data_IF_083625416739
#
_entry.id   IF_083625416739
#
_cell.length_a   1.000
_cell.length_b   1.000
_cell.length_c   1.000
_cell.angle_alpha   90.00
_cell.angle_beta   90.00
_cell.angle_gamma   90.00
#
_symmetry.space_group_name_H-M   'P 1'
#
loop_
_entity.id
_entity.type
_entity.pdbx_description
1 polymer ?
#
# COMPACT_ATOMS: atom_id res chain seq x y z
N UNK A 1 4.56 7.68 -11.83
CA UNK A 1 4.09 7.49 -13.16
C UNK A 1 3.19 6.22 -12.84
N UNK A 2 2.62 6.14 -14.32
CA UNK A 2 2.15 4.77 -14.50
C UNK A 2 2.82 3.37 -14.57
N UNK A 3 2.82 2.63 -13.33
CA UNK A 3 3.13 1.54 -13.56
C UNK A 3 4.33 1.25 -12.14
N UNK A 4 4.90 2.71 -11.59
CA UNK A 4 5.81 3.02 -10.85
C UNK A 4 5.48 2.18 -9.37
N UNK A 5 6.37 1.54 -8.80
CA UNK A 5 5.95 1.35 -7.48
C UNK A 5 5.55 2.29 -6.56
N UNK A 6 4.51 2.18 -5.89
CA UNK A 6 3.69 3.14 -5.08
C UNK A 6 4.47 2.84 -3.53
N UNK A 7 4.39 1.26 -2.97
CA UNK A 7 4.86 1.16 -1.92
C UNK A 7 5.42 -0.50 -1.70
N UNK A 8 6.84 -0.70 -1.18
CA UNK A 8 7.76 -1.68 -0.94
C UNK A 8 7.67 -1.84 0.13
N UNK A 9 7.31 -3.37 0.42
CA UNK A 9 7.93 -4.41 1.65
C UNK A 9 8.61 -5.34 1.40
N UNK A 10 9.65 -5.34 2.38
CA UNK A 10 10.61 -6.46 2.57
C UNK A 10 10.95 -7.22 3.54
N UNK A 11 10.80 -8.13 3.83
CA UNK A 11 10.77 -9.03 4.97
C UNK A 11 11.84 -10.12 4.78
N UNK A 12 12.51 -10.60 5.47
CA UNK A 12 12.90 -11.95 5.97
C UNK A 12 12.90 -12.32 7.16
N UNK A 13 13.05 -13.92 7.29
CA UNK A 13 12.75 -14.95 8.37
C UNK A 13 13.58 -16.27 7.80
N UNK A 14 13.95 -16.95 8.27
CA UNK A 14 14.43 -18.57 8.66
C UNK A 14 13.99 -19.16 7.42
N UNK A 15 12.08 -18.78 7.98
CA UNK A 15 11.42 -20.16 7.11
C UNK A 15 10.69 -19.11 6.40
N UNK A 16 10.22 -19.95 5.08
CA UNK A 16 9.31 -18.84 3.92
C UNK A 16 7.86 -18.50 4.36
N UNK A 17 7.46 -19.37 5.95
CA UNK A 17 5.92 -19.06 6.18
C UNK A 17 5.95 -17.55 6.60
N UNK A 18 7.02 -17.69 8.29
CA UNK A 18 7.13 -16.40 9.04
C UNK A 18 7.53 -15.01 8.04
N UNK A 19 7.97 -14.96 7.00
CA UNK A 19 8.56 -14.05 5.69
C UNK A 19 6.92 -13.35 5.66
N UNK A 20 6.37 -14.83 4.65
CA UNK A 20 5.02 -14.39 3.82
C UNK A 20 3.74 -13.92 4.63
N UNK A 21 3.71 -14.41 5.92
CA UNK A 21 3.03 -14.28 6.94
C UNK A 21 3.64 -12.73 7.11
N UNK A 22 4.40 -12.26 7.85
CA UNK A 22 4.51 -10.68 8.04
C UNK A 22 4.39 -9.81 6.71
N UNK A 23 4.88 -10.32 5.94
CA UNK A 23 4.85 -9.43 4.71
C UNK A 23 3.61 -9.01 4.34
N UNK A 24 2.55 -9.38 4.13
CA UNK A 24 0.90 -9.70 4.29
C UNK A 24 0.35 -9.34 5.39
N UNK A 25 1.09 -9.33 6.51
CA UNK A 25 0.49 -8.61 7.83
C UNK A 25 0.84 -6.94 7.69
N UNK A 26 2.16 -6.71 7.19
CA UNK A 26 2.64 -5.15 7.20
C UNK A 26 2.00 -4.58 6.01
N UNK A 27 0.96 -5.06 4.71
CA UNK A 27 0.89 -4.14 3.99
C UNK A 27 -0.78 -3.59 4.54
N UNK A 28 -1.21 -4.93 5.01
CA UNK A 28 -2.55 -4.70 5.95
C UNK A 28 -2.67 -3.52 6.80
N UNK A 29 -1.92 -3.80 8.02
CA UNK A 29 -1.62 -2.80 9.11
C UNK A 29 -1.17 -1.22 8.65
N UNK A 30 -0.37 -1.05 7.59
CA UNK A 30 -0.05 -0.03 6.79
C UNK A 30 -1.33 0.69 5.90
N UNK A 31 -2.41 0.05 5.49
CA UNK A 31 -3.34 0.59 5.00
C UNK A 31 -4.65 0.58 6.16
N UNK A 32 -4.60 0.32 7.17
CA UNK A 32 -5.04 0.44 7.99
C UNK A 32 -4.71 1.97 9.18
N UNK A 33 -3.90 2.04 9.45
CA UNK A 33 -3.58 2.78 10.40
C UNK A 33 -2.60 3.62 9.81
N UNK A 34 -2.17 3.99 8.51
CA UNK A 34 -1.14 5.10 8.09
C UNK A 34 -2.40 5.76 7.06
N UNK A 35 -2.91 7.11 7.44
CA UNK A 35 -3.39 8.01 6.91
C UNK A 35 -2.78 8.53 5.37
N UNK A 36 -3.18 7.49 4.29
CA UNK A 36 -3.24 7.05 2.77
C UNK A 36 -4.26 7.93 1.94
N UNK A 37 -3.80 8.91 1.10
CA UNK A 37 -4.78 9.02 -0.05
C UNK A 37 -4.13 9.19 -0.78
N UNK A 38 -4.92 8.43 -2.22
CA UNK A 38 -4.51 7.96 -3.59
C UNK A 38 -5.24 9.49 -4.63
N UNK A 39 -4.37 10.58 -5.04
CA UNK A 39 -5.20 11.45 -5.93
C UNK A 39 -4.87 10.81 -7.48
N UNK A 40 -5.97 10.76 -7.76
CA UNK A 40 -6.10 10.22 -8.99
C UNK A 40 -6.46 11.52 -10.02
N UNK A 41 -6.06 11.34 -10.77
CA UNK A 41 -5.64 12.70 -11.90
C UNK A 41 -6.46 11.94 -13.92
N UNK A 42 -7.49 12.90 -13.99
CA UNK A 42 -8.08 12.29 -15.47
C UNK A 42 -8.36 13.28 -16.17
N UNK A 43 -8.39 13.46 -17.71
CA UNK A 43 -8.47 14.46 -18.49
C UNK A 43 -9.74 15.52 -18.17
N UNK A 44 -10.85 15.25 -17.26
CA UNK A 44 -11.59 15.82 -16.71
C UNK A 44 -11.55 16.43 -15.43
N UNK A 45 -10.96 16.05 -14.54
CA UNK A 45 -10.26 16.29 -12.97
C UNK A 45 -9.55 15.59 -12.50
N UNK A 46 -9.51 15.41 -11.04
CA UNK A 46 -9.00 15.02 -10.30
C UNK A 46 -9.47 15.04 -8.84
N UNK A 47 -9.55 13.47 -8.15
CA UNK A 47 -10.84 13.26 -6.89
C UNK A 47 -9.56 12.45 -6.23
N UNK A 48 -9.77 12.42 -5.02
CA UNK A 48 -8.91 11.51 -3.80
C UNK A 48 -9.70 10.57 -3.12
N UNK A 49 -8.90 9.36 -3.08
CA UNK A 49 -9.46 8.06 -2.75
C UNK A 49 -8.78 7.81 -1.65
N UNK A 50 -9.30 7.29 -0.66
CA UNK A 50 -8.66 6.99 0.79
C UNK A 50 -9.93 6.60 2.17
N UNK A 51 -9.08 6.45 2.95
CA UNK A 51 -10.26 6.42 4.37
C UNK A 51 -10.15 7.47 4.81
N UNK A 52 -11.47 8.13 4.67
CA UNK A 52 -11.68 9.87 4.91
C UNK A 52 -12.34 10.66 3.86
N UNK A 53 -13.12 9.92 2.74
CA UNK A 53 -13.96 10.08 1.86
C UNK A 53 -15.46 10.09 2.38
#
# INVERSE_FOLDING_TARGET
GIGETSVLIAVSAPHRQDALAACRDAIDQLKERVPLWKKEVYEGGEEWIGRGS
#
